data_IF_935736592500
#
_entry.id   IF_935736592500
#
_cell.length_a   1.000
_cell.length_b   1.000
_cell.length_c   1.000
_cell.angle_alpha   90.00
_cell.angle_beta   90.00
_cell.angle_gamma   90.00
#
_symmetry.space_group_name_H-M   'P 1'
#
loop_
_entity.id
_entity.type
_entity.pdbx_description
1 polymer ?
#
# COMPACT_ATOMS: atom_id res chain seq x y z
N UNK A 1 59.02 -0.60 -4.61
CA UNK A 1 58.31 -1.12 -3.58
C UNK A 1 57.08 0.23 -2.92
N UNK A 2 55.91 0.09 -3.50
CA UNK A 2 54.85 0.00 -2.66
C UNK A 2 54.71 0.57 -1.75
N UNK A 3 53.69 1.39 -1.46
CA UNK A 3 52.36 1.14 -1.50
C UNK A 3 51.50 2.79 -1.22
N UNK A 4 50.42 3.12 -2.31
CA UNK A 4 49.47 4.32 -1.98
C UNK A 4 48.01 3.40 -2.13
N UNK A 5 47.95 3.52 -0.46
CA UNK A 5 46.35 2.71 -0.50
C UNK A 5 45.38 3.12 1.25
N UNK A 6 45.78 4.34 1.71
CA UNK A 6 44.87 4.86 2.95
C UNK A 6 43.70 5.84 2.84
N UNK A 7 43.67 6.66 1.68
CA UNK A 7 42.83 7.41 2.00
C UNK A 7 41.43 7.30 1.33
N UNK A 8 41.05 6.35 0.96
CA UNK A 8 40.23 5.98 -0.01
C UNK A 8 38.98 5.06 1.06
N UNK A 9 38.88 4.80 2.00
CA UNK A 9 37.96 3.85 2.79
C UNK A 9 37.25 3.96 3.92
N UNK A 10 37.07 5.65 4.57
CA UNK A 10 36.48 6.25 5.09
C UNK A 10 35.46 6.58 4.76
N UNK A 11 34.76 7.01 3.39
CA UNK A 11 33.67 7.50 3.34
C UNK A 11 32.28 6.59 3.01
N UNK A 12 32.86 5.32 2.24
CA UNK A 12 31.61 4.47 1.86
C UNK A 12 30.82 4.07 2.91
N UNK A 13 31.00 3.85 3.96
CA UNK A 13 30.57 2.83 5.10
C UNK A 13 29.23 3.91 5.48
N UNK A 14 29.16 5.18 5.60
CA UNK A 14 28.38 6.08 6.12
C UNK A 14 26.86 6.10 5.59
N UNK A 15 26.49 5.25 4.29
CA UNK A 15 25.46 5.28 3.18
C UNK A 15 24.92 4.26 3.51
N UNK A 16 25.10 3.34 3.68
CA UNK A 16 24.66 2.06 3.34
C UNK A 16 23.97 1.60 4.71
N UNK A 17 23.86 2.15 6.08
CA UNK A 17 23.24 2.25 7.16
C UNK A 17 22.29 2.76 7.02
N UNK A 18 21.76 3.72 5.94
CA UNK A 18 20.09 4.42 6.45
C UNK A 18 19.47 3.83 4.70
N UNK A 19 19.71 2.83 3.61
CA UNK A 19 19.12 2.02 3.17
C UNK A 19 18.43 1.17 3.58
N UNK A 20 18.49 0.91 5.09
CA UNK A 20 17.91 -0.63 5.34
C UNK A 20 16.29 -0.63 6.44
N UNK A 21 15.85 0.63 5.82
CA UNK A 21 14.39 0.71 6.47
C UNK A 21 12.98 1.25 5.68
N UNK A 22 12.99 0.52 4.64
CA UNK A 22 12.21 1.20 3.66
C UNK A 22 11.73 0.35 2.49
N UNK A 23 12.36 -1.25 2.92
CA UNK A 23 11.88 -2.31 2.25
C UNK A 23 11.19 -3.10 2.66
N UNK A 24 9.92 -2.75 3.37
CA UNK A 24 8.83 -3.28 4.62
C UNK A 24 7.47 -3.37 2.83
N UNK A 25 7.41 -4.04 1.84
CA UNK A 25 6.18 -5.24 1.27
C UNK A 25 5.47 -4.27 0.04
N UNK A 26 7.11 -4.38 -0.93
CA UNK A 26 6.37 -4.34 -2.39
C UNK A 26 5.25 -5.74 -2.69
N UNK A 27 4.51 -5.54 -2.13
CA UNK A 27 3.35 -6.44 -2.64
C UNK A 27 2.38 -5.04 -3.07
N UNK A 28 2.24 -5.97 -4.73
CA UNK A 28 1.71 -4.68 -5.52
C UNK A 28 0.03 -5.31 -4.90
N UNK A 29 -0.66 -4.06 -4.17
CA UNK A 29 -1.89 -4.02 -3.45
C UNK A 29 -2.38 -4.11 -5.19
N UNK A 30 -3.58 -5.05 -5.24
CA UNK A 30 -4.18 -5.18 -6.66
C UNK A 30 -5.03 -4.31 -6.87
N UNK A 31 -4.97 -3.63 -8.35
CA UNK A 31 -6.04 -2.73 -7.90
C UNK A 31 -7.17 -2.62 -8.17
N UNK A 32 -8.35 -1.34 -7.99
CA UNK A 32 -9.68 -1.66 -7.89
C UNK A 32 -10.05 -2.25 -9.05
N UNK A 33 -9.87 -2.17 -10.52
CA UNK A 33 -9.76 -2.33 -11.33
C UNK A 33 -10.04 -4.00 -11.55
N UNK A 34 -9.30 -4.26 -11.05
CA UNK A 34 -8.39 -6.19 -11.30
C UNK A 34 -9.56 -6.81 -9.60
N UNK A 35 -9.12 -5.75 -8.36
CA UNK A 35 -9.56 -6.90 -7.36
C UNK A 35 -11.62 -6.38 -7.17
N UNK A 36 -12.15 -5.74 -8.27
CA UNK A 36 -13.70 -5.58 -8.62
C UNK A 36 -14.10 -6.58 -9.15
N UNK A 37 -15.00 -7.00 -8.46
CA UNK A 37 -15.34 -8.37 -8.61
C UNK A 37 -17.44 -8.37 -8.58
N UNK A 38 -18.37 -7.07 -8.42
CA UNK A 38 -19.18 -7.03 -8.46
C UNK A 38 -19.94 -5.54 -7.74
N UNK A 39 -20.94 -4.97 -7.84
CA UNK A 39 -21.36 -3.96 -7.09
C UNK A 39 -21.59 -4.42 -5.79
N UNK A 40 -21.31 -3.32 -4.34
CA UNK A 40 -20.95 -3.76 -3.23
C UNK A 40 -20.11 -2.92 -2.42
N UNK A 41 -19.76 -2.86 -1.12
CA UNK A 41 -18.68 -2.25 -0.29
C UNK A 41 -17.50 -3.26 -0.70
N UNK A 42 -16.67 -2.22 -0.97
CA UNK A 42 -15.28 -2.80 -0.80
C UNK A 42 -14.32 -2.14 0.14
N UNK A 43 -13.39 -2.68 0.88
CA UNK A 43 -11.97 -1.92 1.41
C UNK A 43 -11.81 -1.51 0.66
N UNK A 44 -11.08 -0.16 0.78
CA UNK A 44 -10.10 0.26 -0.15
C UNK A 44 -9.41 1.37 1.08
N UNK A 45 -8.61 1.63 0.84
CA UNK A 45 -7.25 2.74 1.59
C UNK A 45 -7.58 4.06 1.29
N UNK A 46 -7.51 4.98 1.70
CA UNK A 46 -7.67 6.14 1.77
C UNK A 46 -6.64 6.71 0.77
N UNK A 47 -7.12 7.51 -0.18
CA UNK A 47 -6.52 7.91 -1.42
C UNK A 47 -5.75 9.26 -1.28
N UNK A 48 -5.74 9.86 -0.18
CA UNK A 48 -4.94 11.12 0.02
C UNK A 48 -3.57 10.20 0.65
N UNK A 49 -3.52 9.44 0.81
CA UNK A 49 -2.07 8.28 1.63
C UNK A 49 -2.02 7.87 0.62
N UNK A 50 -2.43 7.26 -0.92
CA UNK A 50 -1.77 6.87 -1.54
C UNK A 50 -1.17 6.96 -3.02
N UNK A 51 0.28 6.76 -2.75
CA UNK A 51 0.85 7.16 -4.09
C UNK A 51 0.28 6.47 -5.24
N UNK A 52 -0.02 4.90 -5.44
CA UNK A 52 -0.24 4.14 -6.06
C UNK A 52 -1.30 4.10 -6.77
N UNK A 53 -2.53 5.28 -6.76
CA UNK A 53 -3.76 4.57 -6.78
C UNK A 53 -4.77 4.14 -6.06
N UNK A 54 -5.79 3.83 -6.28
CA UNK A 54 -6.73 3.64 -5.19
C UNK A 54 -6.65 1.90 -5.58
N UNK A 55 -6.83 1.29 -4.56
CA UNK A 55 -6.98 -0.36 -4.43
C UNK A 55 -7.48 -0.85 -3.35
N UNK A 56 -8.46 -2.30 -3.87
CA UNK A 56 -9.53 -2.67 -2.90
C UNK A 56 -8.83 -3.97 -2.30
N UNK A 57 -8.79 -4.32 -0.60
CA UNK A 57 -8.14 -4.67 -0.10
C UNK A 57 -8.79 -5.89 0.25
N UNK A 58 -10.20 -6.26 -0.02
CA UNK A 58 -11.53 -6.96 0.01
C UNK A 58 -12.81 -6.87 -0.17
N UNK A 59 -13.87 -7.48 -1.00
CA UNK A 59 -14.62 -7.33 -1.01
C UNK A 59 -15.22 -8.20 -2.36
N UNK A 60 -16.81 -7.94 -2.69
CA UNK A 60 -17.86 -7.46 -2.19
C UNK A 60 -18.68 -7.84 -0.89
N UNK A 61 -18.81 -6.79 -0.13
CA UNK A 61 -19.50 -7.53 0.87
C UNK A 61 -20.99 -6.11 1.23
N UNK A 62 -21.49 -6.54 2.73
CA UNK A 62 -22.22 -5.61 2.71
C UNK A 62 -21.69 -4.36 3.78
N UNK A 63 -22.22 -3.30 4.23
CA UNK A 63 -21.58 -2.60 5.13
C UNK A 63 -20.99 -2.79 5.92
N UNK A 64 -21.81 -3.44 7.33
CA UNK A 64 -21.28 -4.30 8.17
C UNK A 64 -19.85 -4.81 8.29
N UNK A 65 -19.39 -5.78 7.33
CA UNK A 65 -18.96 -6.88 6.75
C UNK A 65 -17.73 -5.95 7.09
N UNK A 66 -17.48 -5.14 5.72
CA UNK A 66 -16.58 -4.40 5.26
C UNK A 66 -16.17 -3.37 6.81
N UNK A 67 -16.68 -3.27 7.78
CA UNK A 67 -16.63 -2.47 9.02
C UNK A 67 -15.77 -3.26 10.13
N UNK A 68 -16.19 -4.93 9.71
CA UNK A 68 -15.35 -5.50 11.20
C UNK A 68 -13.97 -6.59 10.01
N UNK A 69 -14.03 -6.22 8.99
CA UNK A 69 -12.82 -6.24 8.18
C UNK A 69 -12.27 -5.34 8.09
N UNK A 70 -12.55 -4.39 8.02
CA UNK A 70 -11.65 -2.60 8.88
C UNK A 70 -11.39 -2.63 10.39
N UNK A 71 -12.01 -3.35 11.15
CA UNK A 71 -11.56 -3.52 12.15
C UNK A 71 -10.86 -4.43 12.57
N UNK A 72 -10.66 -5.54 11.69
CA UNK A 72 -9.53 -6.39 12.12
C UNK A 72 -8.32 -6.34 11.66
N UNK A 73 -7.95 -5.40 10.82
CA UNK A 73 -6.51 -4.59 10.46
C UNK A 73 -6.04 -4.33 12.03
N UNK A 74 -4.83 -3.68 11.98
CA UNK A 74 -4.12 -2.89 12.91
C UNK A 74 -4.50 -1.70 12.97
N UNK A 75 -4.75 -0.93 14.27
CA UNK A 75 -4.97 0.12 13.95
C UNK A 75 -4.70 1.24 13.50
N UNK A 76 -2.98 1.38 13.14
CA UNK A 76 -2.65 2.20 12.06
C UNK A 76 -3.29 2.32 10.66
N UNK A 77 -3.44 0.86 10.72
CA UNK A 77 -3.94 0.60 9.20
C UNK A 77 -5.80 1.05 8.46
N UNK A 78 -6.07 0.44 10.17
CA UNK A 78 -7.98 0.69 10.13
C UNK A 78 -8.06 2.22 9.97
N UNK A 79 -7.20 3.19 10.40
CA UNK A 79 -7.35 4.49 10.06
C UNK A 79 -7.53 5.10 9.12
N UNK A 80 -6.56 4.33 8.12
CA UNK A 80 -6.34 4.61 6.75
C UNK A 80 -7.03 3.78 5.35
N UNK A 81 -8.52 2.91 6.30
CA UNK A 81 -9.16 2.42 5.59
C UNK A 81 -10.22 2.84 5.63
N UNK A 82 -10.86 2.56 4.30
CA UNK A 82 -12.48 3.52 4.26
C UNK A 82 -13.70 2.25 3.95
N UNK A 83 -14.74 1.84 4.16
CA UNK A 83 -15.89 1.28 3.42
C UNK A 83 -16.49 2.13 2.10
N UNK A 84 -16.08 1.54 1.13
CA UNK A 84 -16.34 2.37 -0.17
C UNK A 84 -17.06 1.77 -0.95
N UNK A 85 -18.59 2.48 -0.98
CA UNK A 85 -19.83 1.56 -1.52
C UNK A 85 -19.34 1.81 -3.30
N UNK A 86 -19.09 0.58 -4.24
CA UNK A 86 -19.23 0.54 -5.74
C UNK A 86 -20.14 0.29 -6.24
N UNK A 87 -21.30 0.70 -6.77
CA UNK A 87 -22.17 0.48 -7.92
C UNK A 87 -21.78 0.41 -8.95
N UNK A 88 -20.57 0.96 -9.84
CA UNK A 88 -20.27 0.35 -10.93
C UNK A 88 -18.80 -0.38 -11.07
N UNK A 89 -18.36 -0.77 -12.06
CA UNK A 89 -16.83 -1.07 -12.36
C UNK A 89 -15.96 -0.15 -12.47
N UNK A 90 -15.26 0.27 -11.75
CA UNK A 90 -14.18 1.65 -11.70
C UNK A 90 -13.41 1.24 -12.66
N UNK A 91 -12.84 2.20 -13.33
CA UNK A 91 -11.51 2.38 -14.48
C UNK A 91 -10.06 1.93 -13.64
N UNK A 92 -9.30 2.39 -14.67
CA UNK A 92 -8.04 1.40 -14.41
C UNK A 92 -7.30 2.44 -13.08
N UNK A 93 -7.94 3.94 -12.74
CA UNK A 93 -7.36 4.47 -11.87
C UNK A 93 -8.12 4.65 -10.33
N UNK A 94 -9.48 3.65 -10.54
CA UNK A 94 -10.76 3.33 -9.67
C UNK A 94 -11.55 4.69 -9.11
N UNK A 95 -11.55 5.31 -10.87
CA UNK A 95 -12.88 6.59 -11.15
C UNK A 95 -14.25 5.44 -10.98
N UNK A 96 -15.18 5.73 -10.21
CA UNK A 96 -16.60 4.63 -10.64
C UNK A 96 -17.60 5.86 -10.89
#
# INVERSE_FOLDING_TARGET
MSFPLLCRSAICIAVVALTGLSASGCSPTPSVATAWTGPGWYLQKNNLIQLSGNSYFGGPWTYDKCEEERIKQPPEMATQLLCVRENRKPDVFGRS
#
